data_IF_411560132253
#
_entry.id   IF_411560132253
#
_cell.length_a   1.000
_cell.length_b   1.000
_cell.length_c   1.000
_cell.angle_alpha   90.00
_cell.angle_beta   90.00
_cell.angle_gamma   90.00
#
_symmetry.space_group_name_H-M   'P 1'
#
loop_
_entity.id
_entity.type
_entity.pdbx_description
1 polymer ?
#
# COMPACT_ATOMS: atom_id res chain seq x y z
N UNK A 1 -28.21 6.15 -5.26
CA UNK A 1 -27.36 6.48 -3.61
C UNK A 1 -26.18 6.32 -3.71
N UNK A 2 -25.82 7.35 -3.44
CA UNK A 2 -23.65 7.35 -2.83
C UNK A 2 -23.88 6.93 -1.81
N UNK A 3 -23.76 5.36 -1.58
CA UNK A 3 -23.18 5.43 -0.29
C UNK A 3 -21.83 6.16 -0.05
N UNK A 4 -21.92 6.97 0.85
CA UNK A 4 -21.04 7.77 1.59
C UNK A 4 -19.54 7.09 1.99
N UNK A 5 -18.30 7.10 0.99
CA UNK A 5 -16.99 6.11 1.09
C UNK A 5 -16.97 6.30 3.15
N UNK A 6 -17.03 5.88 3.08
CA UNK A 6 -16.24 5.57 4.81
C UNK A 6 -16.92 5.63 6.03
N UNK A 7 -16.84 6.05 6.95
CA UNK A 7 -17.29 5.71 8.81
C UNK A 7 -17.46 7.08 9.34
N UNK A 8 -18.30 7.60 10.25
CA UNK A 8 -18.07 8.59 10.97
C UNK A 8 -17.34 8.22 12.42
N UNK A 9 -17.08 9.04 13.28
CA UNK A 9 -16.52 9.14 14.10
C UNK A 9 -17.07 7.75 15.20
N UNK A 10 -16.05 7.45 16.02
CA UNK A 10 -16.01 6.01 17.02
C UNK A 10 -16.82 7.07 18.39
N UNK A 11 -17.98 6.43 19.13
CA UNK A 11 -18.40 6.49 19.79
C UNK A 11 -17.52 6.32 21.30
N UNK A 12 -17.06 7.48 22.04
CA UNK A 12 -16.69 6.74 22.96
C UNK A 12 -17.35 6.22 24.30
N UNK A 13 -16.64 5.37 25.41
CA UNK A 13 -15.06 5.80 25.32
C UNK A 13 -14.93 4.85 24.54
N UNK A 14 -13.24 5.08 23.95
CA UNK A 14 -12.86 4.08 22.72
C UNK A 14 -11.87 3.04 22.93
N UNK A 15 -11.75 2.19 22.54
CA UNK A 15 -10.98 0.89 22.90
C UNK A 15 -10.00 1.31 23.29
N UNK A 16 -8.93 0.15 23.96
CA UNK A 16 -7.72 0.68 24.26
C UNK A 16 -7.01 -0.72 23.27
N UNK A 17 -6.85 -0.07 22.03
CA UNK A 17 -6.02 -1.00 20.62
C UNK A 17 -5.11 -0.39 20.35
N UNK A 18 -3.39 -0.26 20.29
CA UNK A 18 -2.57 0.44 20.15
C UNK A 18 -2.74 0.58 18.71
N UNK A 19 -3.34 -0.47 17.78
CA UNK A 19 -3.32 -0.27 15.99
C UNK A 19 -4.50 0.91 16.14
N UNK A 20 -5.41 1.54 16.55
CA UNK A 20 -6.40 2.26 16.35
C UNK A 20 -5.45 3.49 16.18
N UNK A 21 -5.62 4.77 15.21
CA UNK A 21 -5.60 5.72 14.97
C UNK A 21 -6.52 6.72 16.09
N UNK A 22 -6.06 7.73 17.10
CA UNK A 22 -7.09 8.58 17.74
C UNK A 22 -7.81 10.05 16.63
N UNK A 23 -6.96 10.06 15.95
CA UNK A 23 -7.40 10.98 14.85
C UNK A 23 -8.38 10.38 14.15
N UNK A 24 -8.58 9.09 13.51
CA UNK A 24 -9.54 8.57 13.05
C UNK A 24 -10.62 8.24 13.76
N UNK A 25 -10.50 7.66 14.81
CA UNK A 25 -11.33 7.79 15.75
C UNK A 25 -11.93 8.82 16.12
N UNK A 26 -11.64 10.29 16.38
CA UNK A 26 -12.42 11.17 16.65
C UNK A 26 -13.15 11.68 15.26
N UNK A 27 -12.56 11.99 13.89
CA UNK A 27 -13.02 12.75 13.09
C UNK A 27 -13.49 11.71 11.64
N UNK A 28 -13.53 10.38 12.24
CA UNK A 28 -14.24 9.10 10.96
C UNK A 28 -12.91 8.92 10.11
N UNK A 29 -13.31 7.97 9.47
CA UNK A 29 -12.53 6.63 8.75
C UNK A 29 -13.04 7.04 6.94
N UNK A 30 -12.63 8.27 6.54
CA UNK A 30 -13.06 8.12 5.32
C UNK A 30 -12.71 7.34 3.93
N UNK A 31 -11.03 6.31 4.72
CA UNK A 31 -9.80 5.90 3.81
C UNK A 31 -10.82 4.51 2.49
N UNK A 32 -10.59 4.33 2.00
CA UNK A 32 -10.75 2.92 0.77
C UNK A 32 -10.70 2.08 1.26
N UNK A 33 -10.77 1.18 2.82
CA UNK A 33 -9.88 0.33 3.40
C UNK A 33 -10.83 -0.43 3.41
N UNK A 34 -10.81 -1.89 3.76
CA UNK A 34 -11.86 -3.15 4.28
C UNK A 34 -12.31 -3.13 5.73
N UNK A 35 -13.18 -3.34 5.60
CA UNK A 35 -14.13 -2.44 7.22
C UNK A 35 -12.90 -3.35 8.48
N UNK A 36 -12.44 -4.28 8.27
CA UNK A 36 -11.59 -4.85 9.53
C UNK A 36 -10.61 -3.94 10.16
N UNK A 37 -9.97 -2.91 8.91
CA UNK A 37 -8.60 -1.56 9.16
C UNK A 37 -9.42 -0.42 9.72
N UNK A 38 -10.81 -0.40 9.42
CA UNK A 38 -11.36 1.06 10.16
C UNK A 38 -10.71 1.69 11.26
N UNK A 39 -10.35 2.70 11.30
CA UNK A 39 -9.75 3.47 12.16
C UNK A 39 -8.23 3.04 12.09
N UNK A 40 -7.80 1.87 11.46
CA UNK A 40 -6.51 1.71 11.93
C UNK A 40 -5.25 2.46 11.41
N UNK A 41 -4.26 2.34 12.25
CA UNK A 41 -3.04 3.05 11.91
C UNK A 41 -2.45 2.69 10.72
N UNK A 42 -2.00 3.36 9.88
CA UNK A 42 -1.33 2.43 8.48
C UNK A 42 -0.38 1.51 8.54
N UNK A 43 0.27 1.97 10.13
CA UNK A 43 1.56 0.86 10.11
C UNK A 43 0.88 -0.31 10.36
N UNK A 44 -0.01 -0.10 11.16
CA UNK A 44 -0.95 -1.73 11.43
C UNK A 44 -1.80 -2.28 10.66
N UNK A 45 -1.93 -1.32 9.65
CA UNK A 45 -2.57 -2.28 8.46
C UNK A 45 -1.37 -2.76 7.18
N UNK A 46 -0.23 -2.15 7.19
CA UNK A 46 0.61 -2.99 6.81
C UNK A 46 1.21 -4.10 7.64
N UNK A 47 1.61 -4.04 8.88
CA UNK A 47 2.03 -5.38 9.38
C UNK A 47 1.37 -6.37 9.46
N UNK A 48 -0.15 -6.24 9.58
CA UNK A 48 -0.59 -7.35 9.32
C UNK A 48 -1.48 -7.56 7.91
N UNK A 49 -0.94 -7.05 6.79
CA UNK A 49 -0.70 -6.95 5.51
C UNK A 49 0.96 -8.10 5.10
N UNK A 50 1.89 -7.82 6.03
CA UNK A 50 3.42 -8.38 5.95
C UNK A 50 3.17 -9.82 6.55
N UNK A 51 2.03 -9.99 7.14
CA UNK A 51 2.09 -11.36 7.94
C UNK A 51 1.65 -12.31 7.12
N UNK A 52 1.02 -11.88 5.77
CA UNK A 52 -0.21 -12.85 5.00
C UNK A 52 0.69 -12.61 3.63
N UNK A 53 1.89 -12.21 3.37
CA UNK A 53 2.63 -11.46 2.03
C UNK A 53 2.80 -13.37 1.08
N UNK A 54 2.62 -13.20 -0.01
CA UNK A 54 3.58 -14.56 -0.69
C UNK A 54 4.80 -14.13 -1.42
N UNK A 55 5.71 -15.08 -1.22
CA UNK A 55 6.90 -14.58 -1.34
C UNK A 55 7.56 -14.52 -2.58
N UNK A 56 6.91 -13.37 -3.28
CA UNK A 56 7.20 -13.16 -4.55
C UNK A 56 7.03 -12.01 -4.64
N UNK A 57 8.03 -11.42 -5.24
CA UNK A 57 8.06 -10.12 -6.05
C UNK A 57 7.85 -9.53 -7.69
N UNK A 58 7.27 -7.96 -7.69
CA UNK A 58 6.90 -7.56 -9.32
C UNK A 58 8.12 -6.59 -9.24
N UNK A 59 8.38 -6.95 -10.68
CA UNK A 59 9.64 -5.90 -10.65
C UNK A 59 8.50 -4.92 -12.31
N UNK A 60 8.63 -3.82 -12.46
CA UNK A 60 8.21 -3.13 -13.44
C UNK A 60 9.46 -1.66 -13.85
N UNK A 61 9.86 -1.81 -15.14
CA UNK A 61 10.64 -0.93 -16.17
C UNK A 61 10.25 0.39 -16.58
N UNK A 62 11.02 1.15 -15.96
CA UNK A 62 10.41 2.81 -16.16
C UNK A 62 11.75 3.60 -16.89
N UNK A 63 11.49 3.12 -18.17
CA UNK A 63 12.39 3.89 -19.27
C UNK A 63 11.71 5.45 -19.95
N UNK A 64 10.47 5.33 -20.13
CA UNK A 64 9.86 6.02 -21.02
C UNK A 64 8.76 6.81 -20.31
N UNK A 65 7.14 6.25 -20.91
CA UNK A 65 6.14 7.37 -20.41
C UNK A 65 5.40 6.04 -19.25
N UNK A 66 5.35 6.14 -18.21
CA UNK A 66 4.55 5.15 -17.16
C UNK A 66 2.90 5.18 -17.28
N UNK A 67 2.38 4.46 -18.23
CA UNK A 67 0.58 4.65 -17.80
C UNK A 67 0.40 3.49 -17.05
N UNK A 68 1.17 2.42 -16.89
CA UNK A 68 0.72 1.02 -15.51
C UNK A 68 1.44 1.06 -14.89
N UNK A 69 2.33 1.35 -14.21
CA UNK A 69 3.03 1.30 -12.87
C UNK A 69 2.04 1.63 -11.91
N UNK A 70 1.00 2.32 -11.75
CA UNK A 70 0.02 2.60 -11.01
C UNK A 70 -0.71 1.44 -10.58
N UNK A 71 -1.41 0.87 -11.88
CA UNK A 71 -1.70 -0.44 -11.82
C UNK A 71 -1.02 -1.68 -11.52
N UNK A 72 0.32 -1.89 -11.58
CA UNK A 72 1.18 -2.85 -11.28
C UNK A 72 1.24 -2.89 -9.78
N UNK A 73 1.16 -1.96 -8.99
CA UNK A 73 1.02 -1.56 -7.49
C UNK A 73 -0.41 -2.25 -7.08
N UNK A 74 -1.22 -1.70 -7.63
CA UNK A 74 -2.44 -1.95 -7.30
C UNK A 74 -2.70 -3.92 -7.56
N UNK A 75 -2.16 -4.17 -8.19
CA UNK A 75 -2.53 -5.48 -8.65
C UNK A 75 -1.73 -6.61 -7.74
N UNK A 76 -0.11 -5.75 -7.28
CA UNK A 76 0.39 -6.46 -6.45
C UNK A 76 -0.03 -6.76 -4.90
N UNK A 77 -0.62 -5.62 -4.73
CA UNK A 77 -1.19 -5.40 -3.41
C UNK A 77 -2.41 -5.57 -2.61
N UNK A 78 -3.23 -6.15 -4.71
CA UNK A 78 -4.64 -7.27 -4.14
C UNK A 78 -4.20 -8.45 -4.19
N UNK A 79 -2.73 -9.03 -4.78
CA UNK A 79 -2.74 -10.71 -4.70
C UNK A 79 -1.29 -10.63 -3.34
N UNK A 80 -1.45 -9.77 -2.57
CA UNK A 80 -0.12 -9.84 -1.53
C UNK A 80 1.11 -10.01 -1.69
N UNK A 81 1.81 -9.39 -3.02
CA UNK A 81 3.20 -9.54 -3.31
C UNK A 81 3.69 -9.02 -1.88
N UNK A 82 5.00 -9.45 -2.02
CA UNK A 82 6.06 -9.27 -1.01
C UNK A 82 6.51 -7.89 -0.96
N UNK A 83 6.84 -7.36 -2.45
CA UNK A 83 7.22 -6.32 -2.96
C UNK A 83 6.66 -6.00 -4.45
N UNK A 84 6.90 -4.84 -4.57
CA UNK A 84 7.24 -4.02 -5.78
C UNK A 84 8.39 -3.33 -6.24
N UNK A 85 9.13 -3.60 -7.35
CA UNK A 85 10.52 -3.07 -7.49
C UNK A 85 10.26 -1.92 -8.72
N UNK A 86 10.88 -0.88 -8.77
CA UNK A 86 10.68 0.08 -9.84
C UNK A 86 12.25 0.41 -10.38
N UNK A 87 12.39 0.03 -11.75
CA UNK A 87 13.88 -0.17 -12.32
C UNK A 87 13.60 1.36 -13.29
N UNK A 88 14.90 1.86 -13.03
CA UNK A 88 15.07 3.04 -13.98
C UNK A 88 14.63 4.25 -13.20
N UNK A 89 13.43 5.39 -13.89
CA UNK A 89 13.00 6.58 -13.62
C UNK A 89 12.45 6.16 -12.03
N UNK A 90 12.64 7.23 -11.13
CA UNK A 90 11.90 7.44 -9.76
C UNK A 90 10.73 7.72 -9.84
N UNK A 91 10.44 8.68 -10.65
CA UNK A 91 8.84 9.53 -10.98
C UNK A 91 8.25 8.58 -11.66
N UNK A 92 7.25 8.32 -11.21
CA UNK A 92 5.90 7.56 -11.81
C UNK A 92 4.44 8.21 -11.58
N UNK A 93 4.00 7.97 -12.05
CA UNK A 93 2.01 8.47 -12.53
C UNK A 93 1.38 7.07 -11.15
N UNK A 94 1.06 7.55 -9.88
CA UNK A 94 0.64 7.45 -8.59
C UNK A 94 -1.20 7.14 -8.77
N UNK A 95 -1.60 8.06 -9.74
CA UNK A 95 -3.43 7.81 -10.04
C UNK A 95 -3.79 6.24 -10.18
N UNK A 96 -3.20 5.52 -10.97
CA UNK A 96 -3.44 4.16 -10.92
C UNK A 96 -3.15 2.99 -10.11
N UNK A 97 -2.18 3.65 -9.00
CA UNK A 97 -2.14 2.65 -7.51
C UNK A 97 -3.40 2.82 -6.66
N UNK A 98 -4.46 3.71 -7.07
CA UNK A 98 -5.45 3.79 -6.19
C UNK A 98 -5.38 3.63 -4.67
N UNK A 99 -4.00 4.93 -4.22
CA UNK A 99 -3.38 5.02 -3.01
C UNK A 99 -2.71 3.43 -2.23
N UNK A 100 -3.31 2.35 -2.82
CA UNK A 100 -2.39 1.05 -2.55
C UNK A 100 -0.81 1.08 -2.31
N UNK A 101 -0.33 1.98 -3.23
CA UNK A 101 0.95 2.20 -2.97
C UNK A 101 1.34 2.58 -1.74
N UNK A 102 0.30 3.12 -0.34
CA UNK A 102 0.75 3.09 1.07
C UNK A 102 0.87 2.58 1.72
N UNK A 103 0.51 1.01 1.15
CA UNK A 103 -0.17 -0.25 1.91
C UNK A 103 0.69 -1.30 1.11
N UNK A 104 1.88 -0.84 0.24
CA UNK A 104 2.62 -1.79 -0.86
C UNK A 104 4.28 -1.28 -0.43
N UNK A 105 5.12 -2.47 -0.12
CA UNK A 105 6.70 -2.37 -0.29
C UNK A 105 6.90 -1.71 -1.52
N UNK A 106 7.60 -0.92 -1.85
CA UNK A 106 8.14 -0.21 -3.18
C UNK A 106 9.44 0.37 -2.73
N UNK A 107 10.14 -0.76 -3.63
CA UNK A 107 11.66 -0.31 -4.11
C UNK A 107 12.09 0.80 -4.87
N UNK A 108 12.84 1.27 -5.44
CA UNK A 108 13.40 2.04 -6.09
C UNK A 108 14.86 1.52 -7.04
N UNK A 109 15.38 1.15 -7.93
CA UNK A 109 16.14 0.39 -8.22
C UNK A 109 16.73 0.88 -9.48
N UNK A 110 17.98 2.16 -9.73
CA UNK A 110 18.01 2.90 -11.07
C UNK A 110 18.41 1.84 -12.08
N UNK A 111 19.11 1.10 -12.32
CA UNK A 111 19.12 0.00 -13.17
C UNK A 111 19.07 -1.21 -12.66
N UNK A 112 19.12 -2.43 -13.75
CA UNK A 112 18.36 -3.60 -13.77
C UNK A 112 19.25 -4.29 -12.62
N UNK A 113 20.58 -4.23 -13.31
CA UNK A 113 21.73 -4.71 -12.38
C UNK A 113 21.71 -5.18 -10.80
N UNK A 114 21.33 -3.64 -10.25
CA UNK A 114 21.05 -2.69 -8.99
C UNK A 114 19.49 -4.21 -8.58
N UNK A 115 18.73 -4.24 -9.35
CA UNK A 115 17.76 -5.33 -9.13
C UNK A 115 17.79 -6.67 -8.87
N UNK A 116 19.46 -7.20 -9.88
CA UNK A 116 19.72 -8.29 -9.27
C UNK A 116 20.71 -8.41 -7.91
N UNK A 117 21.31 -7.69 -8.31
CA UNK A 117 22.18 -7.33 -6.59
C UNK A 117 20.83 -7.36 -5.70
N UNK A 118 20.03 -6.81 -5.65
CA UNK A 118 19.19 -7.18 -4.59
C UNK A 118 18.53 -8.15 -4.69
N UNK A 119 18.15 -8.91 -5.48
CA UNK A 119 17.65 -10.13 -5.53
C UNK A 119 18.50 -11.26 -5.26
N UNK A 120 19.68 -11.31 -5.31
CA UNK A 120 20.94 -12.08 -4.83
C UNK A 120 21.49 -11.98 -3.49
N UNK A 121 21.04 -10.73 -2.54
CA UNK A 121 21.20 -10.97 -1.22
C UNK A 121 19.91 -11.68 -0.39
N UNK A 122 18.79 -11.51 -0.90
CA UNK A 122 17.63 -13.10 -0.40
C UNK A 122 18.04 -13.95 -0.21
#
# INVERSE_FOLDING_TARGET
MHDEVGVGPHPTPWPEDDRLDPQLLAAGDRRNVADRYRYWKLEAIVEDLDGRRHPFHVAVENWEHDLNIGTVIRNANAFLAAGVHIVGRRRWNRRGAMVTDRYQHVAHHPTVEDLVEWADRG
#
